data_IF_560497988907
#
_entry.id   IF_560497988907
#
_cell.length_a   1.000
_cell.length_b   1.000
_cell.length_c   1.000
_cell.angle_alpha   90.00
_cell.angle_beta   90.00
_cell.angle_gamma   90.00
#
_symmetry.space_group_name_H-M   'P 1'
#
loop_
_entity.id
_entity.type
_entity.pdbx_description
1 polymer ?
#
# COMPACT_ATOMS: atom_id res chain seq x y z
N UNK A 1 -12.50 13.87 -23.68
CA UNK A 1 -12.78 13.10 -22.83
C UNK A 1 -11.84 12.93 -21.72
N UNK A 2 -11.78 13.55 -20.75
CA UNK A 2 -10.80 13.92 -19.77
C UNK A 2 -10.55 12.67 -19.08
N UNK A 3 -9.83 12.08 -18.70
CA UNK A 3 -9.05 10.79 -18.17
C UNK A 3 -8.23 11.77 -17.23
N UNK A 4 -8.88 11.89 -15.98
CA UNK A 4 -8.25 12.02 -14.71
C UNK A 4 -8.21 11.12 -14.03
N UNK A 5 -7.16 10.07 -14.29
CA UNK A 5 -7.38 8.80 -12.80
C UNK A 5 -5.68 8.63 -12.50
N UNK A 6 -5.56 8.20 -11.29
CA UNK A 6 -4.53 7.87 -11.09
C UNK A 6 -4.79 6.56 -10.20
N UNK A 7 -4.83 5.45 -11.02
CA UNK A 7 -4.83 4.04 -10.28
C UNK A 7 -3.69 3.41 -9.32
N UNK A 8 -3.93 2.79 -8.11
CA UNK A 8 -3.28 2.41 -7.65
C UNK A 8 -4.06 0.73 -7.77
N UNK A 9 -2.39 0.17 -8.59
CA UNK A 9 -3.48 -1.20 -9.50
C UNK A 9 -2.82 -2.25 -8.72
N UNK A 10 -1.99 -2.38 -7.61
CA UNK A 10 -1.77 -3.59 -6.94
C UNK A 10 -0.87 -3.18 -5.77
N UNK A 11 -1.34 -3.37 -4.65
CA UNK A 11 -0.72 -3.63 -3.03
C UNK A 11 -0.55 -5.06 -2.69
N UNK A 12 0.98 -4.97 -2.60
CA UNK A 12 1.24 -6.52 -2.13
C UNK A 12 2.36 -5.98 -0.27
N UNK A 13 1.86 -6.67 0.62
CA UNK A 13 2.18 -5.96 2.02
C UNK A 13 2.53 -7.84 2.98
N UNK A 14 4.01 -7.29 3.04
CA UNK A 14 4.16 -8.64 4.39
C UNK A 14 4.07 -7.90 5.71
N UNK A 15 3.75 -8.20 6.58
CA UNK A 15 3.38 -8.63 7.94
C UNK A 15 3.85 -8.63 8.89
N UNK A 16 4.43 -8.35 10.24
CA UNK A 16 5.21 -8.65 11.44
C UNK A 16 4.15 -8.38 12.52
N UNK A 17 3.72 -9.70 13.09
CA UNK A 17 2.76 -9.38 14.45
C UNK A 17 3.74 -9.51 15.48
N UNK A 18 3.15 -8.82 16.68
CA UNK A 18 3.55 -9.31 17.52
C UNK A 18 2.21 -8.56 18.56
N UNK A 19 2.02 -10.20 19.65
CA UNK A 19 1.24 -10.02 20.93
C UNK A 19 1.82 -10.68 22.06
N UNK A 20 0.51 -9.76 23.16
CA UNK A 20 0.63 -10.14 24.36
C UNK A 20 -0.59 -10.33 24.73
N UNK A 21 -0.70 -11.51 25.48
CA UNK A 21 -1.80 -12.23 25.90
C UNK A 21 -2.06 -11.18 27.42
N UNK A 22 -3.51 -11.18 27.31
CA UNK A 22 -3.94 -10.59 28.83
C UNK A 22 -4.89 -11.93 29.61
N UNK A 23 -5.10 -12.68 28.99
CA UNK A 23 -5.60 -13.45 29.74
C UNK A 23 -6.06 -14.91 29.04
N UNK A 24 -6.33 -15.64 29.33
CA UNK A 24 -6.02 -16.98 28.64
C UNK A 24 -7.18 -17.39 27.18
N UNK A 25 -8.19 -15.98 26.97
CA UNK A 25 -8.39 -15.94 25.55
C UNK A 25 -8.51 -14.75 24.57
N UNK A 26 -7.97 -13.64 25.87
CA UNK A 26 -7.93 -12.45 24.71
C UNK A 26 -6.30 -12.24 24.79
N UNK A 27 -6.30 -11.89 23.25
CA UNK A 27 -4.71 -11.17 23.32
C UNK A 27 -4.77 -9.58 22.25
N UNK A 28 -4.12 -8.77 22.75
CA UNK A 28 -3.60 -7.52 22.17
C UNK A 28 -2.50 -7.68 21.39
N UNK A 29 -2.81 -6.98 20.13
CA UNK A 29 -1.02 -7.23 19.36
C UNK A 29 -0.61 -5.55 18.63
N UNK A 30 0.02 -5.77 18.12
CA UNK A 30 0.79 -4.39 17.28
C UNK A 30 0.74 -5.31 15.65
N UNK A 31 0.61 -5.01 14.91
CA UNK A 31 0.96 -5.24 13.17
C UNK A 31 2.03 -3.95 12.59
N UNK A 32 3.01 -4.29 11.99
CA UNK A 32 3.54 -3.69 11.41
C UNK A 32 3.64 -3.92 9.66
N UNK A 33 3.64 -3.41 8.57
CA UNK A 33 3.38 -3.91 7.29
C UNK A 33 4.72 -3.19 6.51
N UNK A 34 4.90 -3.63 5.71
CA UNK A 34 5.42 -3.34 4.57
C UNK A 34 5.15 -3.28 3.10
N UNK A 35 5.34 -2.82 2.45
CA UNK A 35 4.46 -3.67 0.93
C UNK A 35 4.97 -2.69 -0.28
N UNK A 36 4.93 -2.77 -1.40
CA UNK A 36 4.77 -2.41 -2.32
C UNK A 36 3.57 -2.03 -3.36
N UNK A 37 3.10 -0.81 -3.90
CA UNK A 37 1.89 -0.08 -4.09
C UNK A 37 2.73 0.18 -5.64
N UNK A 38 2.00 -0.21 -6.83
CA UNK A 38 2.45 0.25 -7.89
C UNK A 38 0.96 1.73 -8.63
N UNK A 39 1.59 2.67 -8.51
CA UNK A 39 0.82 3.83 -9.42
C UNK A 39 1.12 3.52 -10.73
N UNK A 40 -0.15 4.26 -11.55
CA UNK A 40 -0.26 4.75 -13.03
C UNK A 40 -0.70 6.02 -13.10
N UNK A 41 -0.34 6.71 -13.36
CA UNK A 41 -1.11 8.09 -13.51
C UNK A 41 -1.43 9.13 -14.92
N UNK A 42 -2.57 8.96 -15.72
CA UNK A 42 -2.81 9.63 -16.77
C UNK A 42 -3.62 10.67 -16.49
N UNK A 43 -3.47 11.88 -17.15
CA UNK A 43 -3.88 13.34 -17.15
C UNK A 43 -3.89 14.01 -17.58
N UNK A 44 -4.65 14.47 -18.73
CA UNK A 44 -4.85 15.24 -19.64
C UNK A 44 -4.21 16.58 -19.60
N UNK A 45 -4.82 17.13 -18.28
CA UNK A 45 -4.59 18.85 -17.43
C UNK A 45 -5.15 18.45 -16.35
N UNK A 46 -4.62 19.79 -14.92
CA UNK A 46 -5.03 19.36 -14.07
C UNK A 46 -6.16 20.61 -13.87
N UNK A 47 -7.26 20.54 -13.05
CA UNK A 47 -8.01 21.37 -12.39
C UNK A 47 -7.19 22.89 -12.29
N UNK A 48 -7.28 23.84 -13.55
CA UNK A 48 -6.91 25.30 -13.32
C UNK A 48 -4.98 24.99 -13.81
N UNK A 49 -4.57 24.37 -14.02
CA UNK A 49 -3.06 23.78 -14.26
C UNK A 49 -2.98 22.83 -15.88
N UNK A 50 -2.63 23.63 -16.87
CA UNK A 50 -2.22 22.92 -18.18
C UNK A 50 -1.17 21.66 -18.05
N UNK A 51 -1.19 20.88 -18.16
CA UNK A 51 0.20 19.50 -18.19
C UNK A 51 -0.16 19.49 -19.83
N UNK A 52 1.53 19.41 -19.61
CA UNK A 52 2.17 19.23 -21.27
C UNK A 52 2.52 17.66 -21.66
N UNK A 53 2.18 17.15 -20.13
CA UNK A 53 2.72 15.67 -20.07
C UNK A 53 1.22 14.86 -19.85
N UNK A 54 0.62 13.89 -20.69
CA UNK A 54 -0.76 13.00 -20.98
C UNK A 54 -0.28 11.79 -19.72
N UNK A 55 1.15 11.37 -19.32
CA UNK A 55 1.30 10.32 -18.82
C UNK A 55 2.33 10.32 -18.46
N UNK A 56 2.74 9.91 -16.67
CA UNK A 56 3.88 10.32 -15.85
C UNK A 56 4.54 9.07 -15.66
N UNK A 57 4.13 7.92 -15.98
CA UNK A 57 4.72 6.39 -16.23
C UNK A 57 4.24 6.07 -14.99
N UNK A 58 4.53 4.47 -14.82
CA UNK A 58 4.67 3.59 -13.55
C UNK A 58 5.29 3.33 -12.94
N UNK A 59 4.93 3.28 -11.59
CA UNK A 59 6.53 3.30 -10.43
C UNK A 59 5.72 2.71 -9.78
N UNK A 60 6.30 1.66 -9.02
CA UNK A 60 6.65 0.87 -7.50
C UNK A 60 7.18 1.75 -6.66
N UNK A 61 6.21 2.13 -5.80
CA UNK A 61 6.15 2.63 -4.47
C UNK A 61 6.44 2.03 -3.22
N UNK A 62 7.11 1.96 -2.00
CA UNK A 62 6.90 1.73 -1.00
C UNK A 62 6.02 1.91 0.20
N UNK A 63 5.21 0.95 0.43
CA UNK A 63 4.15 1.63 1.07
C UNK A 63 4.65 0.84 2.69
N UNK A 64 3.75 1.36 3.70
CA UNK A 64 4.21 0.98 5.09
C UNK A 64 2.83 1.03 5.53
N UNK A 65 2.62 0.38 6.93
CA UNK A 65 1.11 0.40 8.11
C UNK A 65 1.98 0.20 8.87
N UNK A 66 0.84 0.62 9.94
CA UNK A 66 0.95 0.23 11.35
C UNK A 66 -0.23 0.00 11.68
N UNK A 67 -0.65 -0.58 13.19
CA UNK A 67 -1.94 -1.21 13.45
C UNK A 67 -1.63 -2.21 14.44
N UNK A 68 -3.31 -2.31 15.50
CA UNK A 68 -3.54 -2.67 16.39
C UNK A 68 -4.39 -3.81 15.96
N UNK A 69 -4.21 -5.04 16.77
CA UNK A 69 -5.21 -6.17 16.77
C UNK A 69 -5.66 -6.53 18.04
N UNK A 70 -6.75 -7.28 18.08
CA UNK A 70 -7.04 -8.00 19.66
C UNK A 70 -7.56 -9.66 18.58
N UNK A 71 -7.61 -10.16 19.32
CA UNK A 71 -7.54 -11.90 18.88
C UNK A 71 -8.81 -12.42 20.47
N UNK A 72 -9.53 -13.17 19.91
CA UNK A 72 -10.25 -13.46 20.82
C UNK A 72 -10.49 -14.90 20.15
N UNK A 73 -10.27 -16.16 21.40
CA UNK A 73 -10.68 -17.88 20.67
C UNK A 73 -12.52 -17.84 20.28
N UNK A 74 -12.97 -18.12 19.33
CA UNK A 74 -14.34 -18.23 19.32
C UNK A 74 -14.94 -19.71 19.16
N UNK A 75 -13.57 -20.28 19.36
CA UNK A 75 -14.38 -21.73 20.19
C UNK A 75 -14.03 -22.91 19.31
N UNK A 76 -14.68 -23.49 18.06
CA UNK A 76 -14.14 -24.78 17.32
C UNK A 76 -15.18 -24.85 16.31
N UNK A 77 -14.89 -24.66 15.13
CA UNK A 77 -15.43 -23.88 13.62
C UNK A 77 -14.81 -25.92 13.21
N UNK A 78 -15.54 -26.58 12.88
CA UNK A 78 -15.72 -27.55 11.84
C UNK A 78 -14.47 -29.01 12.55
N UNK A 79 -14.69 -28.73 13.91
CA UNK A 79 -13.94 -29.00 15.17
C UNK A 79 -12.45 -28.65 14.83
N UNK A 80 -12.27 -27.52 14.23
CA UNK A 80 -10.72 -26.89 14.31
C UNK A 80 -10.64 -25.44 15.16
N UNK A 81 -9.54 -25.16 16.45
CA UNK A 81 -9.77 -24.12 16.84
C UNK A 81 -10.03 -23.23 15.69
N UNK A 82 -10.52 -22.09 16.21
CA UNK A 82 -10.64 -20.80 15.48
C UNK A 82 -10.21 -19.34 16.33
N UNK A 83 -10.30 -18.46 16.10
CA UNK A 83 -9.66 -17.21 16.51
C UNK A 83 -10.11 -16.02 15.89
N UNK A 84 -11.41 -15.09 16.23
CA UNK A 84 -11.68 -13.90 15.76
C UNK A 84 -10.37 -13.16 15.75
N UNK A 85 -10.08 -12.19 14.85
CA UNK A 85 -9.40 -11.13 14.74
C UNK A 85 -10.01 -9.67 14.77
N UNK A 86 -9.71 -8.81 15.04
CA UNK A 86 -10.40 -7.71 14.68
C UNK A 86 -8.76 -6.76 14.40
N UNK A 87 -8.36 -6.16 13.42
CA UNK A 87 -7.08 -5.56 12.98
C UNK A 87 -7.91 -3.70 12.62
N UNK A 88 -7.45 -2.86 13.03
CA UNK A 88 -6.81 -1.42 13.06
C UNK A 88 -5.62 -0.75 12.36
N UNK A 89 -5.87 -0.67 11.55
CA UNK A 89 -4.87 -0.73 10.22
C UNK A 89 -4.94 0.95 9.81
N UNK A 90 -3.40 1.97 10.38
CA UNK A 90 -2.92 2.82 9.58
C UNK A 90 -1.70 2.57 8.17
N UNK A 91 -2.14 3.03 6.91
CA UNK A 91 -1.36 2.95 6.20
C UNK A 91 -0.87 4.12 5.08
N UNK A 92 0.29 4.07 4.80
CA UNK A 92 1.12 4.76 4.06
C UNK A 92 1.27 4.07 2.84
N UNK A 93 -0.02 4.55 1.64
CA UNK A 93 0.21 4.16 0.04
C UNK A 93 0.82 5.50 -1.10
N UNK A 94 1.17 6.13 -0.26
CA UNK A 94 2.22 7.30 -0.94
C UNK A 94 3.10 7.18 -2.09
N UNK A 95 3.30 7.53 -3.42
CA UNK A 95 3.74 7.30 -4.32
C UNK A 95 4.46 8.49 -4.81
N UNK A 96 5.61 8.59 -5.91
CA UNK A 96 6.10 9.61 -5.88
C UNK A 96 6.35 9.18 -7.71
N UNK A 97 5.77 9.70 -8.39
CA UNK A 97 6.12 9.56 -10.49
C UNK A 97 6.86 10.79 -10.50
N UNK A 98 8.02 10.43 -12.15
CA UNK A 98 8.55 10.99 -12.63
C UNK A 98 8.82 10.74 -13.66
N UNK A 99 8.73 11.66 -14.72
CA UNK A 99 8.84 11.66 -16.43
C UNK A 99 9.90 12.52 -16.44
N UNK A 100 11.22 12.86 -17.55
CA UNK A 100 12.09 13.33 -17.64
C UNK A 100 11.78 14.04 -19.74
N UNK A 101 11.37 14.15 -20.13
CA UNK A 101 11.41 14.55 -21.42
C UNK A 101 12.58 15.19 -21.75
N UNK A 102 12.73 14.68 -23.03
CA UNK A 102 13.89 15.65 -23.85
C UNK A 102 13.00 16.76 -24.81
N UNK A 103 13.66 18.38 -24.44
CA UNK A 103 12.74 19.19 -25.58
C UNK A 103 14.08 19.89 -26.38
N UNK A 104 15.51 19.62 -26.04
CA UNK A 104 16.33 19.98 -27.38
C UNK A 104 17.46 20.06 -26.72
N UNK A 105 18.72 20.29 -27.69
CA UNK A 105 19.91 20.50 -27.31
C UNK A 105 20.05 21.92 -26.52
N UNK A 106 20.77 22.28 -25.68
CA UNK A 106 21.19 23.38 -25.40
C UNK A 106 22.76 23.36 -24.97
N UNK A 107 23.08 24.40 -25.61
CA UNK A 107 24.59 25.22 -25.46
C UNK A 107 25.22 25.17 -24.20
N UNK A 108 25.57 25.21 -23.26
CA UNK A 108 26.47 25.84 -21.91
C UNK A 108 28.02 25.32 -22.16
N UNK A 109 28.66 26.51 -22.27
CA UNK A 109 30.31 26.46 -21.95
C UNK A 109 30.85 26.10 -23.51
N UNK A 110 30.57 26.35 -24.51
CA UNK A 110 30.50 25.80 -26.10
C UNK A 110 30.73 24.29 -25.99
N UNK A 111 30.15 23.43 -25.04
CA UNK A 111 29.03 22.33 -25.05
C UNK A 111 27.72 22.04 -25.32
N UNK A 112 27.50 20.91 -26.39
CA UNK A 112 26.19 20.43 -26.49
C UNK A 112 25.38 19.67 -25.54
N UNK A 113 24.92 20.32 -24.32
CA UNK A 113 24.29 19.45 -23.60
C UNK A 113 22.38 18.63 -23.53
N UNK A 114 22.11 17.93 -24.09
CA UNK A 114 20.63 17.40 -23.80
C UNK A 114 20.06 18.14 -22.65
N UNK A 115 18.91 19.16 -23.26
CA UNK A 115 17.83 19.78 -22.45
C UNK A 115 16.96 18.83 -22.01
N UNK A 116 17.10 18.26 -20.61
CA UNK A 116 15.80 17.70 -20.11
C UNK A 116 14.69 18.34 -19.32
N UNK A 117 13.26 18.31 -19.61
CA UNK A 117 12.00 18.80 -18.46
C UNK A 117 12.19 17.86 -17.46
N UNK A 118 11.73 17.68 -16.49
CA UNK A 118 11.09 16.86 -15.45
C UNK A 118 9.88 17.49 -14.86
N UNK A 119 9.37 16.16 -14.97
CA UNK A 119 7.79 16.33 -14.67
C UNK A 119 7.78 15.58 -13.46
N UNK A 120 7.45 16.24 -12.07
CA UNK A 120 7.47 15.06 -10.60
C UNK A 120 5.42 14.86 -10.54
N UNK A 121 5.11 14.03 -9.85
CA UNK A 121 3.74 14.20 -9.79
C UNK A 121 4.04 13.04 -8.20
N UNK A 122 3.78 14.07 -6.70
CA UNK A 122 3.48 13.28 -5.63
C UNK A 122 2.04 12.82 -5.11
N UNK A 123 1.75 11.34 -5.36
CA UNK A 123 0.65 11.11 -4.75
C UNK A 123 0.74 10.77 -3.33
N UNK A 124 0.07 11.71 -2.15
CA UNK A 124 0.03 10.62 -0.95
C UNK A 124 -1.58 10.45 -0.59
N UNK A 125 -1.33 9.06 -0.54
CA UNK A 125 -2.74 8.39 -0.15
C UNK A 125 -2.43 7.83 1.66
N UNK A 126 -3.40 8.25 2.61
CA UNK A 126 -3.44 7.33 3.81
C UNK A 126 -4.66 6.73 3.65
N UNK A 127 -4.67 5.61 4.60
CA UNK A 127 -5.64 4.47 5.03
C UNK A 127 -5.63 4.17 5.71
N UNK A 128 -6.75 4.31 6.64
CA UNK A 128 -7.54 3.74 7.62
C UNK A 128 -8.21 2.30 7.13
N UNK A 129 -7.73 1.03 7.60
CA UNK A 129 -8.03 -0.11 7.56
C UNK A 129 -8.65 -0.41 9.02
N UNK A 130 -10.37 -1.23 8.69
CA UNK A 130 -10.71 -1.95 9.81
C UNK A 130 -11.17 -3.25 9.14
N UNK A 131 -10.18 -4.27 9.50
CA UNK A 131 -10.25 -5.54 8.86
C UNK A 131 -10.78 -6.70 9.99
N UNK A 132 -11.81 -6.95 10.09
CA UNK A 132 -12.47 -8.53 11.18
C UNK A 132 -12.15 -9.66 10.18
N UNK A 133 -10.58 -10.45 10.80
CA UNK A 133 -10.60 -11.64 10.45
C UNK A 133 -10.88 -12.65 11.45
N UNK A 134 -11.12 -13.87 10.25
CA UNK A 134 -11.12 -15.58 11.38
C UNK A 134 -9.97 -16.30 10.96
N UNK A 135 -9.46 -16.69 12.01
CA UNK A 135 -8.04 -17.45 11.54
C UNK A 135 -8.62 -18.54 12.26
N UNK A 136 -8.24 -20.08 10.66
CA UNK A 136 -8.17 -21.02 11.79
C UNK A 136 -7.25 -22.03 11.37
N UNK A 137 -6.56 -22.46 12.15
CA UNK A 137 -5.02 -22.59 12.46
C UNK A 137 -5.46 -24.31 11.90
N UNK A 138 -4.06 -24.47 11.07
CA UNK A 138 -4.13 -26.05 10.34
C UNK A 138 -3.64 -27.33 11.48
N UNK A 139 -4.54 -27.84 10.86
CA UNK A 139 -4.16 -29.12 12.48
C UNK A 139 -2.92 -29.65 12.68
N UNK A 140 -1.84 -30.06 11.61
CA UNK A 140 -0.63 -30.01 12.14
C UNK A 140 0.34 -28.70 12.15
N UNK A 141 -0.32 -27.68 12.27
CA UNK A 141 1.04 -26.31 12.13
C UNK A 141 -0.21 -25.63 13.13
N UNK A 142 0.59 -25.06 14.29
CA UNK A 142 -0.85 -24.22 14.94
C UNK A 142 -0.07 -22.54 14.21
N UNK A 143 0.84 -22.75 14.11
CA UNK A 143 1.63 -21.36 13.27
C UNK A 143 0.91 -21.39 12.04
N UNK A 144 0.76 -21.91 11.41
CA UNK A 144 0.56 -22.14 10.02
C UNK A 144 -1.30 -21.43 9.98
N UNK A 145 -2.45 -20.99 9.39
CA UNK A 145 -3.32 -20.77 9.22
C UNK A 145 -4.24 -20.36 8.07
N UNK A 146 -5.75 -20.51 8.01
CA UNK A 146 -6.17 -19.25 6.85
C UNK A 146 -6.92 -18.83 7.46
N UNK A 147 -6.76 -16.91 7.14
CA UNK A 147 -7.22 -15.92 7.32
C UNK A 147 -8.64 -15.57 6.12
N UNK A 148 -9.53 -15.76 7.37
CA UNK A 148 -10.75 -15.25 6.19
C UNK A 148 -11.01 -14.11 7.11
N UNK A 149 -11.00 -13.23 6.06
CA UNK A 149 -11.63 -11.46 6.44
C UNK A 149 -11.52 -10.60 4.53
N UNK A 150 -11.89 -9.10 5.39
CA UNK A 150 -12.27 -8.19 4.23
C UNK A 150 -10.85 -7.59 4.64
#
# INVERSE_FOLDING_TARGET
MRATSVVLAIVATVSVCSSLSLDSTDRVGVVGSIGASRYDATFGSLPGIPSCCSWYGSRWNLSWGVGVLVERAVGTIAGLPATGELRLGFQNLSGRLQRDEFIANVIVDDQVHPGISRYQLDATLWALSLEPVLRIPLPWYRDIGFDIGA
#
